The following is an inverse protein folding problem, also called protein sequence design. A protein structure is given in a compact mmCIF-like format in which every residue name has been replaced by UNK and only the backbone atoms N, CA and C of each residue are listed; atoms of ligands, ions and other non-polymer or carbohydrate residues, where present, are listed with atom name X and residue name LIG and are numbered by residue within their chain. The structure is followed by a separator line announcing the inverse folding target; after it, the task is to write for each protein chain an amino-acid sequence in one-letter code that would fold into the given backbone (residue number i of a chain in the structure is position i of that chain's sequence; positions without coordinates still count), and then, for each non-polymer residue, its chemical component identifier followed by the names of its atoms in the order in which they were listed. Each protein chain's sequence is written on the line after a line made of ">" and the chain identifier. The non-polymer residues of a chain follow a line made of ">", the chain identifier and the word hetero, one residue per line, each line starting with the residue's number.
data_IF_183299218823
#
_entry.id   IF_183299218823
#
_cell.length_a   1.000
_cell.length_b   1.000
_cell.length_c   1.000
_cell.angle_alpha   90.00
_cell.angle_beta   90.00
_cell.angle_gamma   90.00
#
_symmetry.space_group_name_H-M   'P 1'
#
loop_
_entity.id
_entity.type
_entity.pdbx_description
1 polymer ?
#
# COMPACT_ATOMS: atom_id res chain seq x y z
N UNK A 1 -24.09 2.48 -1.10
CA UNK A 1 -23.53 1.59 0.18
C UNK A 1 -22.49 3.03 1.07
N UNK A 2 -22.75 2.45 2.27
CA UNK A 2 -22.47 2.76 3.52
C UNK A 2 -20.72 2.03 3.73
N UNK A 3 -20.12 3.39 3.96
CA UNK A 3 -18.69 2.61 3.96
C UNK A 3 -18.44 2.05 5.51
N UNK A 4 -17.56 1.21 5.25
CA UNK A 4 -17.08 0.47 6.39
C UNK A 4 -16.64 1.61 7.35
N UNK A 5 -16.58 1.26 8.48
CA UNK A 5 -16.58 2.10 9.63
C UNK A 5 -14.85 2.14 9.45
N UNK A 6 -14.10 0.44 9.36
CA UNK A 6 -12.74 0.74 9.60
C UNK A 6 -12.21 0.36 8.15
N UNK A 7 -11.14 0.75 8.57
CA UNK A 7 -10.31 0.25 6.50
C UNK A 7 -9.08 -0.02 7.38
N UNK A 8 -8.53 -1.62 6.60
CA UNK A 8 -7.54 -2.08 7.31
C UNK A 8 -6.27 -1.75 6.30
N UNK A 9 -5.33 -1.55 6.85
CA UNK A 9 -4.04 -1.47 5.89
C UNK A 9 -3.22 -1.90 6.64
N UNK A 10 -2.31 -3.08 5.85
CA UNK A 10 -1.36 -3.88 5.93
C UNK A 10 0.25 -2.72 5.63
N UNK A 11 0.54 -3.07 6.55
CA UNK A 11 1.91 -2.51 6.42
C UNK A 11 3.15 -3.36 6.07
N UNK A 12 4.23 -3.47 5.29
CA UNK A 12 5.18 -4.36 5.24
C UNK A 12 5.99 -4.06 5.34
N UNK A 13 7.24 -4.16 6.14
CA UNK A 13 8.38 -3.30 6.53
C UNK A 13 9.17 -4.25 7.58
N UNK A 14 10.50 -4.56 7.36
CA UNK A 14 11.39 -5.53 7.84
C UNK A 14 11.94 -4.43 9.35
N UNK A 15 11.43 -3.01 8.98
CA UNK A 15 12.17 -2.15 9.85
C UNK A 15 11.25 -1.34 10.50
N UNK A 16 10.91 -1.61 11.57
CA UNK A 16 10.08 -1.19 12.34
C UNK A 16 9.66 0.39 12.68
N UNK A 17 10.78 0.90 12.50
CA UNK A 17 10.71 2.79 12.20
C UNK A 17 10.29 2.80 10.73
N UNK A 18 10.35 2.42 9.83
CA UNK A 18 9.22 2.59 8.60
C UNK A 18 8.02 2.09 8.75
N UNK A 19 7.68 1.24 9.26
CA UNK A 19 5.99 0.82 9.61
C UNK A 19 5.62 2.04 10.95
N UNK A 20 6.67 2.43 11.55
CA UNK A 20 5.71 3.41 12.75
C UNK A 20 6.04 5.25 11.81
N UNK A 21 6.45 5.21 10.95
CA UNK A 21 6.54 6.61 10.03
C UNK A 21 5.26 6.10 9.23
N UNK A 22 4.73 5.12 8.62
CA UNK A 22 3.77 5.05 7.91
C UNK A 22 2.46 5.38 8.98
N UNK A 23 2.39 5.02 9.76
CA UNK A 23 1.21 5.07 11.08
C UNK A 23 1.17 6.33 11.33
N UNK A 24 2.23 7.07 11.73
CA UNK A 24 2.13 8.43 12.18
C UNK A 24 1.91 9.10 10.80
N UNK A 25 2.24 9.01 10.11
CA UNK A 25 2.27 9.76 8.70
C UNK A 25 0.32 9.93 8.62
N UNK A 26 0.09 8.82 8.34
CA UNK A 26 -1.32 8.50 8.12
C UNK A 26 -2.88 8.65 9.09
N UNK A 27 -2.13 8.24 10.32
CA UNK A 27 -3.04 8.76 11.93
C UNK A 27 -3.72 7.51 12.19
N UNK A 28 -5.48 7.95 12.89
CA UNK A 28 -6.12 6.62 12.81
C UNK A 28 -7.61 7.17 11.57
N UNK A 29 -7.17 8.22 11.44
CA UNK A 29 -8.58 8.72 10.04
C UNK A 29 -7.86 9.82 9.51
N UNK A 30 -7.04 9.58 8.42
CA UNK A 30 -6.35 10.29 7.17
C UNK A 30 -7.62 11.56 6.76
N UNK A 31 -8.83 11.39 6.46
CA UNK A 31 -10.03 12.40 6.07
C UNK A 31 -11.02 12.00 6.39
N UNK A 32 -11.72 12.99 6.72
CA UNK A 32 -13.09 12.72 7.58
C UNK A 32 -14.15 11.82 6.60
N UNK A 33 -13.85 11.70 5.36
CA UNK A 33 -14.90 10.86 4.72
C UNK A 33 -14.71 9.91 4.81
N UNK A 34 -13.37 9.15 5.17
CA UNK A 34 -13.21 7.68 5.35
C UNK A 34 -13.15 7.53 6.72
N UNK A 35 -13.47 6.03 6.86
CA UNK A 35 -13.59 5.42 8.07
C UNK A 35 -11.88 5.52 8.57
N UNK A 36 -12.13 4.58 9.97
CA UNK A 36 -11.32 4.76 10.74
C UNK A 36 -10.16 4.14 10.05
N UNK A 37 -8.91 3.54 10.09
CA UNK A 37 -8.05 2.96 9.74
C UNK A 37 -7.29 2.39 11.09
N UNK A 38 -6.98 1.02 10.43
CA UNK A 38 -6.42 0.07 11.35
C UNK A 38 -5.55 -0.53 10.90
N UNK A 39 -4.51 -0.46 11.53
CA UNK A 39 -2.76 -1.03 10.85
C UNK A 39 -2.45 -2.47 11.20
N UNK A 40 -1.66 -3.06 9.84
CA UNK A 40 -1.79 -4.53 10.86
C UNK A 40 -0.67 -4.70 10.09
N UNK A 41 0.85 -4.06 10.97
CA UNK A 41 2.03 -4.32 10.76
C UNK A 41 2.44 -5.69 10.88
N UNK A 42 3.39 -5.75 9.53
CA UNK A 42 4.19 -7.45 9.08
C UNK A 42 5.41 -7.46 8.89
N UNK A 43 6.31 -7.53 9.32
CA UNK A 43 7.99 -7.93 9.41
C UNK A 43 7.92 -9.14 8.02
N UNK A 44 7.46 -9.90 8.18
CA UNK A 44 7.78 -10.62 7.27
C UNK A 44 7.18 -11.50 6.24
N UNK A 45 7.39 -11.64 4.95
CA UNK A 45 6.81 -12.21 3.80
C UNK A 45 6.07 -12.75 4.13
N UNK A 46 6.21 -13.88 4.78
CA UNK A 46 5.23 -15.56 4.66
C UNK A 46 4.04 -14.91 5.40
N UNK A 47 3.98 -13.57 6.66
CA UNK A 47 2.52 -13.38 6.87
C UNK A 47 2.50 -12.52 6.29
N UNK A 48 2.74 -11.76 5.12
CA UNK A 48 1.98 -11.01 3.99
C UNK A 48 0.74 -11.64 3.10
N UNK A 49 1.79 -12.88 2.78
CA UNK A 49 0.62 -14.13 1.99
C UNK A 49 -0.51 -14.71 2.83
N UNK A 50 -0.02 -15.10 4.41
CA UNK A 50 -1.28 -15.90 4.53
C UNK A 50 -2.19 -14.64 5.07
N UNK A 51 -1.91 -13.56 5.65
CA UNK A 51 -3.62 -12.26 5.35
C UNK A 51 -3.89 -12.19 4.22
N UNK A 52 -3.23 -11.95 2.99
CA UNK A 52 -4.02 -11.91 1.93
C UNK A 52 -4.73 -13.27 1.32
N UNK A 53 -4.22 -14.79 1.99
CA UNK A 53 -5.23 -15.38 1.69
C UNK A 53 -6.87 -15.84 2.35
N UNK A 54 -6.53 -14.88 2.99
CA UNK A 54 -7.71 -14.89 4.04
C UNK A 54 -8.46 -13.86 3.83
N UNK A 55 -8.75 -12.93 2.79
CA UNK A 55 -9.69 -11.60 2.28
C UNK A 55 -10.85 -11.85 2.92
N UNK A 56 -11.17 -12.67 2.51
CA UNK A 56 -12.80 -13.11 2.85
C UNK A 56 -13.23 -12.80 4.40
N UNK A 57 -12.37 -13.29 4.88
CA UNK A 57 -12.53 -13.23 6.65
C UNK A 57 -12.09 -11.98 7.08
N UNK A 58 -11.24 -11.69 6.80
CA UNK A 58 -10.22 -10.37 7.06
C UNK A 58 -10.07 -9.45 6.03
N UNK A 59 -10.91 -8.33 5.47
CA UNK A 59 -10.54 -8.23 4.60
C UNK A 59 -9.84 -6.55 4.88
N UNK A 60 -8.98 -6.23 3.23
CA UNK A 60 -7.57 -5.85 3.68
C UNK A 60 -8.39 -4.88 2.30
N UNK A 61 -7.89 -3.42 3.08
CA UNK A 61 -8.22 -2.33 1.75
C UNK A 61 -7.10 -1.90 0.99
N UNK A 62 -5.85 -1.81 1.94
CA UNK A 62 -4.68 -1.32 1.25
C UNK A 62 -3.19 -1.98 1.68
N UNK A 63 -2.49 -2.48 1.19
CA UNK A 63 -1.28 -2.55 1.13
C UNK A 63 -0.17 -2.05 1.08
N UNK A 64 0.64 -1.59 1.64
CA UNK A 64 2.28 -0.82 1.77
C UNK A 64 3.02 -1.91 2.07
N UNK A 65 4.01 -1.55 1.16
CA UNK A 65 5.21 -2.56 1.04
C UNK A 65 6.42 -1.90 0.73
N UNK A 66 7.40 -2.18 1.80
CA UNK A 66 8.34 -1.36 1.65
C UNK A 66 9.54 -2.45 0.49
N UNK A 67 10.21 -1.67 -0.69
CA UNK A 67 11.18 -1.88 -1.63
C UNK A 67 11.97 -2.21 -0.99
N UNK A 68 12.47 -1.46 -0.02
CA UNK A 68 13.95 -2.16 1.03
C UNK A 68 13.69 -2.69 1.69
N UNK A 69 13.09 -3.56 2.15
CA UNK A 69 12.73 -4.66 3.09
C UNK A 69 13.58 -5.57 2.49
N UNK A 70 14.30 -6.48 3.92
CA UNK A 70 15.13 -7.54 3.82
C UNK A 70 14.60 -8.77 4.83
N UNK A 71 14.82 -9.83 4.02
CA UNK A 71 15.63 -10.11 2.86
C UNK A 71 14.39 -10.27 1.61
N UNK A 72 13.22 -10.18 1.60
CA UNK A 72 12.36 -9.88 0.62
C UNK A 72 11.52 -8.34 0.47
N UNK A 73 12.24 -8.03 -0.56
CA UNK A 73 11.92 -6.52 -0.98
C UNK A 73 10.89 -6.42 -1.51
N UNK A 74 9.68 -5.35 -1.14
CA UNK A 74 8.28 -4.97 -1.43
C UNK A 74 7.66 -5.09 -2.72
N UNK A 75 9.42 -4.91 -3.67
CA UNK A 75 8.61 -4.68 -5.39
C UNK A 75 8.14 -6.25 -5.55
N UNK A 76 9.57 -7.13 -5.46
CA UNK A 76 8.42 -8.46 -5.33
C UNK A 76 7.68 -9.16 -4.95
N UNK A 77 7.57 -8.88 -3.85
CA UNK A 77 6.44 -9.11 -3.32
C UNK A 77 4.83 -8.70 -3.69
N UNK A 78 4.94 -7.21 -4.62
CA UNK A 78 3.75 -6.80 -4.92
C UNK A 78 3.46 -7.54 -6.38
N UNK A 79 4.58 -8.18 -7.18
CA UNK A 79 4.55 -8.41 -8.14
C UNK A 79 3.85 -9.65 -8.14
N UNK A 80 4.67 -10.67 -7.12
CA UNK A 80 3.72 -11.73 -6.90
C UNK A 80 2.54 -12.15 -6.21
N UNK A 81 1.98 -10.71 -5.88
CA UNK A 81 0.36 -10.68 -4.96
C UNK A 81 -0.74 -10.51 -6.57
N UNK A 82 0.14 -9.78 -7.49
CA UNK A 82 -0.56 -9.31 -8.30
C UNK A 82 -0.78 -10.52 -9.20
N UNK A 83 0.19 -11.40 -9.43
CA UNK A 83 0.51 -12.48 -9.93
C UNK A 83 -0.90 -13.67 -9.30
N UNK A 84 -0.51 -13.76 -7.86
CA UNK A 84 -1.16 -14.84 -7.24
C UNK A 84 -2.72 -14.79 -6.81
N UNK A 85 -2.88 -13.90 -5.94
CA UNK A 85 -4.36 -13.24 -5.55
C UNK A 85 -5.34 -12.36 -6.24
N UNK A 86 -6.19 -13.42 -6.40
CA UNK A 86 -7.24 -12.76 -6.82
C UNK A 86 -7.79 -11.53 -6.16
N UNK A 87 -8.70 -10.72 -6.98
CA UNK A 87 -8.78 -9.36 -6.71
C UNK A 87 -8.07 -8.78 -5.08
N UNK A 88 -6.80 -8.79 -5.55
CA UNK A 88 -5.58 -7.96 -4.50
C UNK A 88 -6.34 -6.68 -4.17
N UNK A 89 -6.42 -6.30 -3.39
CA UNK A 89 -6.34 -4.69 -3.01
C UNK A 89 -5.29 -3.93 -3.23
N UNK A 90 -5.31 -2.43 -3.56
CA UNK A 90 -4.33 -1.75 -3.81
C UNK A 90 -3.06 -1.92 -3.03
N UNK A 91 -2.17 -1.72 -3.95
CA UNK A 91 -0.61 -1.89 -3.32
C UNK A 91 0.33 -0.17 -3.62
N UNK A 92 0.51 -0.35 -2.82
CA UNK A 92 1.53 1.21 -2.69
C UNK A 92 2.74 0.78 -1.84
N UNK A 93 3.89 0.83 -3.02
CA UNK A 93 5.65 0.58 -3.04
C UNK A 93 5.96 1.94 -2.40
N UNK A 94 6.82 1.37 -1.58
CA UNK A 94 8.12 2.54 -1.17
C UNK A 94 9.42 2.21 -1.65
N UNK A 95 9.87 2.99 -2.61
CA UNK A 95 11.17 2.80 -3.21
C UNK A 95 12.44 3.14 -2.73
N UNK A 96 13.45 2.82 -3.01
CA UNK A 96 14.75 3.08 -2.25
C UNK A 96 15.03 4.78 -2.87
N UNK A 97 15.15 5.21 -4.17
CA UNK A 97 15.56 6.20 -4.39
C UNK A 97 13.97 6.82 -5.72
N UNK A 98 14.11 7.60 -5.94
CA UNK A 98 13.17 8.08 -6.66
C UNK A 98 13.64 7.86 -8.25
N UNK A 99 14.69 7.70 -8.65
CA UNK A 99 14.97 7.13 -9.91
C UNK A 99 14.66 5.41 -10.03
N UNK A 100 14.35 4.74 -9.07
CA UNK A 100 13.87 3.36 -9.40
C UNK A 100 12.22 3.51 -9.34
N UNK A 101 11.77 4.52 -9.60
CA UNK A 101 9.97 4.92 -9.94
C UNK A 101 9.62 3.88 -10.95
N UNK A 102 10.26 3.76 -12.34
CA UNK A 102 10.03 2.96 -12.98
C UNK A 102 9.63 1.02 -12.22
N UNK A 103 10.14 1.00 -11.32
CA UNK A 103 10.22 -0.29 -10.57
C UNK A 103 8.75 -0.72 -10.55
N UNK A 104 7.76 0.52 -10.19
CA UNK A 104 6.60 0.43 -9.84
C UNK A 104 5.91 -0.23 -10.86
N UNK A 105 5.98 0.04 -12.13
CA UNK A 105 5.31 -0.17 -13.11
C UNK A 105 6.08 -1.72 -13.28
N UNK A 106 6.94 -2.01 -12.90
CA UNK A 106 7.45 -3.20 -12.91
C UNK A 106 6.32 -4.51 -11.80
N UNK A 107 6.36 -3.74 -11.09
CA UNK A 107 6.14 -4.61 -9.95
C UNK A 107 3.72 -4.77 -9.77
N UNK A 108 3.78 -3.97 -10.90
CA UNK A 108 2.38 -3.85 -11.10
C UNK A 108 1.38 -3.48 -9.65
N UNK A 109 2.50 -2.64 -9.17
CA UNK A 109 1.53 -1.77 -7.83
C UNK A 109 0.82 -0.82 -8.66
N UNK A 110 -0.11 -0.09 -7.55
CA UNK A 110 -0.79 1.15 -7.86
C UNK A 110 -0.21 2.11 -8.08
N UNK A 111 0.97 2.40 -6.51
CA UNK A 111 1.51 3.32 -7.01
C UNK A 111 2.49 3.06 -6.32
N UNK A 112 3.91 4.22 -6.23
CA UNK A 112 5.10 4.09 -5.26
C UNK A 112 5.34 5.36 -4.76
N UNK A 113 5.62 5.51 -3.66
CA UNK A 113 6.96 7.44 -3.40
C UNK A 113 7.94 6.50 -2.71
N UNK A 114 8.88 7.37 -2.72
CA UNK A 114 10.46 7.35 -2.81
C UNK A 114 10.44 7.41 -1.03
N UNK A 115 11.18 6.57 -0.29
CA UNK A 115 12.29 7.16 0.89
C UNK A 115 12.92 8.09 1.05
N UNK A 116 12.79 9.11 1.95
CA UNK A 116 12.02 9.11 2.62
C UNK A 116 10.95 9.55 2.59
N UNK A 117 10.17 9.07 3.58
CA UNK A 117 8.35 9.15 3.95
C UNK A 117 8.13 10.91 3.90
N UNK A 118 7.11 11.40 2.74
CA UNK A 118 6.89 12.50 3.24
C UNK A 118 4.97 12.39 3.59
N UNK A 119 5.23 12.30 4.37
CA UNK A 119 3.96 12.42 5.59
C UNK A 119 2.63 13.07 4.38
N UNK A 120 2.58 14.33 3.70
CA UNK A 120 1.52 14.51 3.37
C UNK A 120 2.01 13.70 1.81
N UNK A 121 2.42 13.65 1.33
CA UNK A 121 2.35 12.85 -0.34
C UNK A 121 1.69 11.75 0.34
N UNK A 122 1.94 10.72 1.60
CA UNK A 122 1.77 9.16 1.35
C UNK A 122 0.17 9.69 1.61
N UNK A 123 -0.21 10.55 2.26
CA UNK A 123 -2.00 10.54 2.89
C UNK A 123 -2.51 10.81 2.00
N UNK A 124 -2.31 11.96 0.69
CA UNK A 124 -2.77 12.14 -0.68
C UNK A 124 -2.78 10.72 -1.36
N UNK A 125 -1.73 9.90 -1.40
CA UNK A 125 -1.84 8.71 -2.38
C UNK A 125 -2.50 7.89 -1.54
N UNK A 126 -2.22 7.76 -0.30
CA UNK A 126 -3.05 6.62 0.29
C UNK A 126 -4.47 6.83 0.29
N UNK A 127 -5.11 7.93 0.59
CA UNK A 127 -6.71 8.82 0.01
C UNK A 127 -6.97 8.51 -1.52
N UNK A 128 -6.30 8.87 -2.04
CA UNK A 128 -6.41 8.44 -3.45
C UNK A 128 -7.04 6.80 -4.13
N UNK A 129 -5.91 6.27 -3.19
CA UNK A 129 -6.08 4.46 -3.70
C UNK A 129 -7.15 3.86 -2.67
N UNK A 130 -7.55 4.78 -1.59
CA UNK A 130 -8.44 3.55 -0.58
C UNK A 130 -10.24 4.34 -1.02
N UNK A 131 -9.75 5.30 -2.24
CA UNK A 131 -11.30 6.18 -2.73
C UNK A 131 -11.61 5.48 -4.15
N UNK A 132 -10.88 4.20 -4.21
CA UNK A 132 -10.94 3.33 -5.23
C UNK A 132 -10.43 3.59 -6.77
N UNK A 133 -9.73 4.34 -6.55
CA UNK A 133 -8.58 4.32 -7.61
C UNK A 133 -6.92 4.07 -7.49
N UNK A 134 -6.38 3.53 -8.79
CA UNK A 134 -5.27 3.75 -8.80
C UNK A 134 -4.76 4.37 -9.71
N UNK A 135 -3.98 5.53 -8.69
CA UNK A 135 -3.05 6.26 -8.64
C UNK A 135 -2.47 6.41 -10.55
N UNK A 136 -1.85 5.47 -10.44
CA UNK A 136 -1.18 4.84 -11.94
C UNK A 136 -1.78 4.85 -13.01
N UNK A 137 -3.30 3.92 -12.90
CA UNK A 137 -3.59 3.39 -13.69
C UNK A 137 -4.53 4.62 -14.20
N UNK A 138 -5.08 5.61 -13.50
CA UNK A 138 -5.98 6.61 -13.58
C UNK A 138 -5.69 7.95 -13.95
N UNK A 139 -3.82 7.96 -13.79
CA UNK A 139 -3.21 8.77 -13.71
C UNK A 139 -3.16 8.95 -15.65
N UNK A 140 -3.23 7.61 -15.99
CA UNK A 140 -3.09 7.19 -17.55
C UNK A 140 -4.11 7.19 -18.49
N UNK A 141 -5.34 7.39 -17.64
CA UNK A 141 -6.37 7.40 -18.03
C UNK A 141 -6.79 8.78 -18.25
N UNK A 142 -6.62 9.56 -17.41
CA UNK A 142 -7.02 10.98 -17.31
C UNK A 142 -6.00 11.81 -18.62
N UNK A 143 -4.71 10.97 -18.19
CA UNK A 143 -3.95 11.55 -19.36
C UNK A 143 -4.69 11.64 -20.96
N UNK A 144 -5.05 11.02 -21.20
CA UNK A 144 -5.88 10.42 -22.28
C UNK A 144 -7.43 11.18 -22.27
N UNK A 145 -7.55 11.16 -21.56
CA UNK A 145 -9.11 12.08 -21.67
C UNK A 145 -8.79 13.22 -21.76
#
# INVERSE_FOLDING_TARGET
>A
MAERETLRVLIYSDDRDVRAAVVSALGPRPHPDLGRFEYIEVATEPVVFKLLDDLRHTPIDLVILDGEATPAGGLGIARQIKDEIFNAPPILVLTGRPQDAWLATWSRAEAALPHPIDPLRLADTVISLVRGGSDLGRGSGRASA
#
